data_IF_988289987640
#
_entry.id   IF_988289987640
#
_cell.length_a   1.000
_cell.length_b   1.000
_cell.length_c   1.000
_cell.angle_alpha   90.00
_cell.angle_beta   90.00
_cell.angle_gamma   90.00
#
_symmetry.space_group_name_H-M   'P 1'
#
loop_
_entity.id
_entity.type
_entity.pdbx_description
1 polymer ?
#
# COMPACT_ATOMS: atom_id res chain seq x y z
N UNK A 1 8.87 -5.90 -34.20
CA UNK A 1 8.87 -6.92 -33.28
C UNK A 1 7.00 -6.45 -33.39
N UNK A 2 6.31 -7.32 -33.24
CA UNK A 2 4.99 -6.96 -32.59
C UNK A 2 5.03 -7.42 -31.45
N UNK A 3 4.90 -7.13 -30.19
CA UNK A 3 4.66 -7.15 -29.31
C UNK A 3 3.02 -8.06 -28.87
N UNK A 4 3.14 -9.19 -28.73
CA UNK A 4 1.86 -9.78 -28.18
C UNK A 4 1.71 -9.61 -27.01
N UNK A 5 0.49 -8.82 -26.64
CA UNK A 5 0.00 -8.98 -25.29
C UNK A 5 -0.68 -9.93 -24.96
N UNK A 6 -0.36 -10.20 -23.60
CA UNK A 6 -1.65 -11.10 -23.14
C UNK A 6 -2.60 -10.96 -22.87
N UNK A 7 -3.26 -9.63 -23.08
CA UNK A 7 -4.84 -9.09 -22.91
C UNK A 7 -5.09 -8.18 -24.03
N UNK A 8 -6.37 -8.42 -24.72
CA UNK A 8 -6.58 -6.73 -24.99
C UNK A 8 -6.50 -5.49 -23.84
N UNK A 9 -6.74 -4.30 -24.96
CA UNK A 9 -6.43 -3.18 -23.89
C UNK A 9 -7.85 -3.04 -23.62
N UNK A 10 -9.12 -3.35 -24.22
CA UNK A 10 -10.47 -3.19 -23.89
C UNK A 10 -10.09 -4.43 -22.70
N UNK A 11 -10.19 -5.43 -22.78
CA UNK A 11 -10.27 -6.36 -21.78
C UNK A 11 -9.75 -5.79 -20.06
N UNK A 12 -8.51 -5.57 -20.20
CA UNK A 12 -7.38 -5.01 -19.46
C UNK A 12 -8.38 -3.68 -18.12
N UNK A 13 -8.76 -3.08 -19.68
CA UNK A 13 -9.48 -1.78 -18.72
C UNK A 13 -10.67 -2.26 -18.21
N UNK A 14 -11.34 -2.74 -18.81
CA UNK A 14 -12.45 -3.01 -18.18
C UNK A 14 -12.20 -3.91 -16.87
N UNK A 15 -11.39 -4.99 -17.03
CA UNK A 15 -10.90 -5.50 -15.28
C UNK A 15 -10.42 -4.60 -14.23
N UNK A 16 -9.74 -3.31 -14.96
CA UNK A 16 -9.60 -2.27 -14.04
C UNK A 16 -10.63 -1.69 -13.57
N UNK A 17 -11.28 -1.30 -14.22
CA UNK A 17 -12.74 -0.31 -13.77
C UNK A 17 -13.49 -1.35 -13.06
N UNK A 18 -13.77 -2.82 -13.81
CA UNK A 18 -14.36 -3.42 -12.51
C UNK A 18 -14.04 -3.43 -11.39
N UNK A 19 -12.70 -4.19 -11.36
CA UNK A 19 -12.19 -4.22 -9.79
C UNK A 19 -12.31 -2.94 -9.18
N UNK A 20 -11.63 -1.42 -9.43
CA UNK A 20 -11.96 -0.33 -9.38
C UNK A 20 -13.21 0.29 -8.36
N UNK A 21 -14.39 -0.45 -8.96
CA UNK A 21 -16.01 -0.35 -8.78
C UNK A 21 -16.22 -1.14 -7.72
N UNK A 22 -15.75 -2.09 -7.31
CA UNK A 22 -15.97 -3.27 -6.48
C UNK A 22 -15.69 -2.64 -4.57
N UNK A 23 -14.31 -2.38 -4.87
CA UNK A 23 -13.25 -1.16 -3.90
C UNK A 23 -14.50 -0.09 -3.57
N UNK A 24 -14.68 0.45 -4.58
CA UNK A 24 -15.84 1.90 -4.46
C UNK A 24 -16.87 1.83 -3.84
N UNK A 25 -17.94 0.43 -4.13
CA UNK A 25 -18.76 -0.13 -3.67
C UNK A 25 -18.79 -0.21 -2.28
N UNK A 26 -17.17 -1.11 -2.13
CA UNK A 26 -16.87 -1.44 -0.41
C UNK A 26 -16.61 -0.64 -0.09
N UNK A 27 -15.82 0.18 -0.09
CA UNK A 27 -15.68 1.46 0.49
C UNK A 27 -16.61 2.60 1.38
N UNK A 28 -17.49 2.76 0.01
CA UNK A 28 -18.97 3.58 0.52
C UNK A 28 -19.57 2.89 1.25
N UNK A 29 -19.75 1.15 0.97
CA UNK A 29 -21.00 0.61 1.67
C UNK A 29 -20.12 0.41 3.35
N UNK A 30 -19.11 0.32 3.89
CA UNK A 30 -18.38 0.76 4.83
C UNK A 30 -18.54 1.93 5.76
N UNK A 31 -18.04 3.53 4.75
CA UNK A 31 -18.27 4.40 5.19
C UNK A 31 -19.77 4.90 5.63
N UNK A 32 -20.95 4.60 5.12
CA UNK A 32 -21.90 4.50 5.55
C UNK A 32 -22.58 4.00 7.18
N UNK A 33 -21.80 3.26 7.77
CA UNK A 33 -21.93 2.07 8.63
C UNK A 33 -21.38 3.33 10.06
N UNK A 34 -20.32 3.40 9.79
CA UNK A 34 -19.45 4.38 10.16
C UNK A 34 -18.98 5.82 10.26
N UNK A 35 -20.12 6.73 10.81
CA UNK A 35 -19.88 8.58 10.62
C UNK A 35 -19.15 8.87 11.83
N UNK A 36 -19.27 10.42 11.88
CA UNK A 36 -18.25 11.13 12.45
C UNK A 36 -16.81 11.39 12.02
N UNK A 37 -16.57 12.50 13.06
CA UNK A 37 -14.90 12.96 12.58
C UNK A 37 -14.17 12.20 13.15
N UNK A 38 -14.12 11.67 14.05
CA UNK A 38 -13.41 10.82 15.17
C UNK A 38 -13.41 9.30 14.23
N UNK A 39 -14.32 8.79 13.45
CA UNK A 39 -14.21 7.66 13.25
C UNK A 39 -13.50 7.43 11.68
N UNK A 40 -13.41 8.97 10.73
CA UNK A 40 -12.63 9.48 9.98
C UNK A 40 -11.47 9.68 10.21
N UNK A 41 -11.30 9.98 11.57
CA UNK A 41 -9.90 10.51 11.10
C UNK A 41 -9.11 9.28 12.03
N UNK A 42 -9.47 8.91 13.20
CA UNK A 42 -8.95 7.69 13.79
C UNK A 42 -9.63 6.45 13.84
N UNK A 43 -10.72 6.09 13.38
CA UNK A 43 -11.24 4.93 13.14
C UNK A 43 -12.03 4.58 14.70
N UNK A 44 -12.22 5.77 15.45
CA UNK A 44 -12.51 5.57 16.92
C UNK A 44 -11.61 5.32 18.12
N UNK A 45 -10.15 4.39 17.55
CA UNK A 45 -9.61 3.94 18.15
C UNK A 45 -9.91 2.12 18.31
N UNK A 46 -11.37 1.56 17.51
CA UNK A 46 -12.33 0.27 17.73
C UNK A 46 -11.21 -0.15 17.05
N UNK A 47 -10.36 -0.17 16.52
CA UNK A 47 -9.99 -1.92 15.40
C UNK A 47 -9.23 -2.70 16.26
N UNK A 48 -9.69 -3.63 15.87
CA UNK A 48 -9.15 -5.27 16.56
C UNK A 48 -7.74 -5.54 15.96
N UNK A 49 -7.04 -6.16 16.79
CA UNK A 49 -5.40 -6.60 16.60
C UNK A 49 -5.50 -6.71 15.21
N UNK A 50 -6.10 -7.69 14.71
CA UNK A 50 -5.86 -8.80 13.58
C UNK A 50 -6.28 -8.29 12.21
N UNK A 51 -7.25 -6.91 12.21
CA UNK A 51 -7.81 -5.97 11.24
C UNK A 51 -6.65 -4.92 11.13
N UNK A 52 -5.82 -4.38 12.16
CA UNK A 52 -5.22 -3.18 12.01
C UNK A 52 -3.74 -4.26 11.08
N UNK A 53 -2.97 -5.70 11.83
CA UNK A 53 -2.32 -5.84 11.18
C UNK A 53 -2.24 -5.93 10.31
N UNK A 54 -3.82 -6.73 9.37
CA UNK A 54 -4.00 -7.36 7.80
C UNK A 54 -3.41 -6.01 7.27
N UNK A 55 -4.70 -4.89 7.35
CA UNK A 55 -4.32 -3.66 6.56
C UNK A 55 -2.97 -3.08 6.77
N UNK A 56 -1.95 -3.11 8.05
CA UNK A 56 -0.66 -2.57 7.63
C UNK A 56 -0.14 -3.21 6.67
N UNK A 57 -0.03 -4.49 6.79
CA UNK A 57 0.75 -5.90 5.84
C UNK A 57 0.19 -5.38 4.35
N UNK A 58 -1.03 -5.53 3.93
CA UNK A 58 -1.38 -5.05 2.47
C UNK A 58 -0.91 -3.54 2.31
N UNK A 59 -1.02 -2.48 3.24
CA UNK A 59 -0.40 -1.52 2.89
C UNK A 59 1.05 -1.50 2.44
N UNK A 60 1.81 -2.31 3.31
CA UNK A 60 3.62 -2.44 2.96
C UNK A 60 3.68 -3.24 1.25
N UNK A 61 2.38 -4.38 1.51
CA UNK A 61 2.74 -5.21 0.34
C UNK A 61 2.07 -4.23 -1.22
N UNK A 62 1.99 -2.93 -1.46
CA UNK A 62 1.74 -2.76 -2.34
C UNK A 62 2.60 -2.78 -3.73
N UNK A 63 1.90 -2.41 -4.69
CA UNK A 63 2.31 -2.74 -6.00
C UNK A 63 4.30 -2.14 -6.12
N UNK A 64 4.44 -1.42 -5.42
CA UNK A 64 6.11 -0.68 -5.62
C UNK A 64 7.01 -2.17 -5.30
N UNK A 65 6.15 -2.69 -4.08
CA UNK A 65 7.19 -3.83 -3.85
C UNK A 65 7.59 -4.74 -4.83
N UNK A 66 6.96 -5.11 -5.89
CA UNK A 66 6.85 -5.76 -6.91
C UNK A 66 8.51 -5.45 -8.23
N UNK A 67 8.56 -4.13 -7.56
CA UNK A 67 9.64 -3.25 -8.76
C UNK A 67 10.91 -2.80 -8.19
N UNK A 68 10.60 -2.02 -6.77
CA UNK A 68 11.32 -1.80 -5.65
C UNK A 68 12.21 -2.14 -5.68
N UNK A 69 12.37 -3.79 -4.81
CA UNK A 69 13.31 -4.46 -4.02
C UNK A 69 14.05 -5.05 -5.60
N UNK A 70 13.25 -5.76 -6.45
CA UNK A 70 13.96 -6.53 -7.53
C UNK A 70 14.76 -5.17 -8.52
N UNK A 71 14.88 -4.25 -8.78
CA UNK A 71 14.94 -2.68 -9.39
C UNK A 71 16.53 -2.42 -8.25
N UNK A 72 16.77 -2.78 -6.78
CA UNK A 72 17.55 -2.53 -5.99
C UNK A 72 18.86 -3.50 -6.28
N UNK A 73 18.21 -5.08 -6.43
CA UNK A 73 18.62 -6.13 -6.64
C UNK A 73 19.63 -5.99 -8.04
N UNK A 74 19.23 -5.48 -9.14
CA UNK A 74 19.57 -5.69 -10.02
C UNK A 74 20.88 -4.41 -10.23
N UNK A 75 20.81 -3.55 -9.73
CA UNK A 75 22.21 -2.07 -9.87
C UNK A 75 22.89 -2.40 -8.15
N UNK A 76 22.72 -2.85 -7.41
CA UNK A 76 23.51 -3.08 -6.08
C UNK A 76 23.56 -4.48 -5.59
N UNK A 77 23.23 -5.34 -6.41
CA UNK A 77 23.40 -7.23 -5.98
C UNK A 77 22.66 -7.52 -4.45
N UNK A 78 23.85 -8.30 -3.98
CA UNK A 78 22.81 -8.81 -2.67
C UNK A 78 23.32 -7.60 -1.37
N UNK A 79 24.30 -6.87 -1.50
CA UNK A 79 24.46 -5.48 -0.99
C UNK A 79 22.91 -4.45 -0.65
N UNK A 80 22.37 -4.27 -1.92
CA UNK A 80 21.00 -3.58 -2.13
C UNK A 80 19.94 -4.17 -1.21
N UNK A 81 20.04 -5.46 -1.75
CA UNK A 81 18.61 -6.34 -0.70
C UNK A 81 19.33 -6.09 0.35
N UNK A 82 19.85 -5.98 1.50
CA UNK A 82 19.89 -6.18 2.49
C UNK A 82 19.70 -5.29 2.85
N UNK A 83 20.35 -3.94 2.24
CA UNK A 83 20.17 -2.55 3.10
C UNK A 83 18.85 -2.24 2.82
N UNK A 84 18.06 -2.45 1.88
CA UNK A 84 16.50 -2.71 1.41
C UNK A 84 15.73 -2.84 2.63
N UNK A 85 16.37 -3.95 3.08
CA UNK A 85 15.65 -5.05 3.78
C UNK A 85 15.41 -4.38 5.51
N UNK A 86 17.02 -4.46 5.79
CA UNK A 86 17.37 -3.26 7.14
C UNK A 86 16.48 -2.28 7.35
N UNK A 87 16.54 -1.05 6.11
CA UNK A 87 16.24 -0.19 5.71
C UNK A 87 14.55 0.31 6.33
N UNK A 88 13.62 -1.00 5.66
CA UNK A 88 12.64 -1.19 5.78
C UNK A 88 11.92 -1.68 7.43
N UNK A 89 12.80 -2.32 8.20
CA UNK A 89 12.25 -3.37 9.14
C UNK A 89 12.47 -2.55 10.09
N UNK A 90 14.08 -1.96 9.93
CA UNK A 90 14.79 -0.63 11.40
C UNK A 90 13.73 -0.25 11.72
N UNK A 91 13.09 0.48 11.36
CA UNK A 91 12.20 2.11 11.32
C UNK A 91 10.63 1.37 12.52
N UNK A 92 10.56 0.00 12.31
CA UNK A 92 9.14 -0.43 12.53
C UNK A 92 9.87 -1.10 13.84
N UNK A 93 10.88 -1.79 14.22
CA UNK A 93 11.47 -1.68 15.54
C UNK A 93 11.17 -0.75 16.61
N UNK A 94 11.74 0.37 16.23
CA UNK A 94 11.76 1.81 16.44
C UNK A 94 10.31 2.30 16.75
N UNK A 95 9.46 1.92 16.10
CA UNK A 95 7.79 2.62 16.22
C UNK A 95 7.32 0.94 17.78
N UNK A 96 7.50 -0.05 17.66
CA UNK A 96 7.14 -0.88 18.79
C UNK A 96 7.56 -0.39 19.84
N UNK A 97 8.89 0.15 20.37
CA UNK A 97 9.27 0.98 21.55
C UNK A 97 8.50 2.15 21.56
N UNK A 98 9.15 3.34 20.59
CA UNK A 98 8.60 4.15 20.86
C UNK A 98 7.06 4.77 20.84
N UNK A 99 6.29 4.11 19.86
CA UNK A 99 4.64 3.77 19.61
C UNK A 99 4.42 3.92 21.44
N UNK A 100 4.63 2.96 21.99
CA UNK A 100 4.01 2.94 23.69
C UNK A 100 4.34 3.90 24.24
N UNK A 101 5.60 4.63 24.43
CA UNK A 101 5.91 5.84 24.96
C UNK A 101 5.46 6.77 24.39
N UNK A 102 5.32 7.29 23.07
CA UNK A 102 4.35 8.33 22.78
C UNK A 102 2.67 7.81 23.21
N UNK A 103 2.47 7.15 22.67
CA UNK A 103 0.69 6.70 23.61
C UNK A 103 0.77 6.85 24.94
N UNK A 104 1.63 6.71 25.72
CA UNK A 104 1.43 7.15 27.22
C UNK A 104 1.71 8.45 27.23
N UNK A 105 2.50 9.11 26.82
CA UNK A 105 2.64 10.64 26.97
C UNK A 105 2.07 11.33 26.32
N UNK A 106 0.85 10.93 24.93
CA UNK A 106 -0.14 11.51 24.74
C UNK A 106 -1.53 10.53 24.12
N UNK A 107 -2.22 10.21 25.00
CA UNK A 107 -3.31 9.10 24.62
C UNK A 107 -4.41 9.91 23.94
N UNK A 108 -4.57 11.29 24.04
CA UNK A 108 -5.68 11.61 23.38
C UNK A 108 -5.23 12.46 21.84
N UNK A 109 -4.17 12.07 21.64
CA UNK A 109 -3.40 12.43 20.23
C UNK A 109 -3.92 12.17 19.03
N UNK A 110 -3.78 12.51 17.47
CA UNK A 110 -4.71 11.47 16.68
C UNK A 110 -3.68 11.39 15.88
N UNK A 111 -2.41 12.10 15.85
CA UNK A 111 -1.46 11.81 14.70
C UNK A 111 0.08 11.81 15.24
N UNK A 112 1.09 11.50 15.02
CA UNK A 112 2.48 11.33 15.08
C UNK A 112 2.93 13.29 15.02
N UNK A 113 2.60 13.47 13.77
CA UNK A 113 2.61 14.91 13.38
C UNK A 113 2.13 15.77 14.61
N UNK A 114 0.70 15.73 15.09
CA UNK A 114 0.38 16.69 16.29
C UNK A 114 0.92 15.87 17.45
N UNK A 115 1.65 14.92 18.35
CA UNK A 115 2.61 15.26 18.82
C UNK A 115 4.33 15.73 18.90
N UNK A 116 4.42 15.93 17.62
CA UNK A 116 5.73 16.80 17.22
C UNK A 116 5.58 18.42 17.85
N UNK A 117 3.91 18.91 17.06
CA UNK A 117 3.49 19.91 17.45
C UNK A 117 3.38 20.52 18.78
N UNK A 118 3.24 19.48 20.19
CA UNK A 118 3.35 19.67 21.16
C UNK A 118 4.08 19.70 21.87
N UNK A 119 4.91 18.53 21.47
CA UNK A 119 6.53 18.31 22.23
C UNK A 119 7.53 19.32 22.07
N UNK A 120 7.67 19.54 20.59
CA UNK A 120 8.72 20.32 19.71
C UNK A 120 8.67 21.87 19.19
N UNK A 121 7.64 21.93 19.40
CA UNK A 121 7.09 23.69 18.64
C UNK A 121 6.51 23.59 17.53
N UNK A 122 5.84 24.87 17.10
CA UNK A 122 5.49 25.37 15.96
C UNK A 122 6.38 25.07 14.26
N UNK A 123 7.85 25.32 14.93
CA UNK A 123 8.55 25.59 13.82
C UNK A 123 8.97 23.90 13.26
N UNK A 124 9.21 23.15 14.40
CA UNK A 124 9.61 21.45 14.23
C UNK A 124 7.97 21.03 13.61
N UNK A 125 7.23 21.35 13.93
CA UNK A 125 5.88 20.90 13.53
C UNK A 125 5.91 21.12 11.89
N UNK A 126 6.14 22.51 11.72
CA UNK A 126 5.74 22.64 9.98
C UNK A 126 7.01 22.12 9.26
N UNK A 127 7.88 22.12 9.30
CA UNK A 127 8.98 20.66 8.59
C UNK A 127 8.53 19.33 8.70
N UNK A 128 8.34 18.74 9.57
CA UNK A 128 7.75 17.54 9.75
C UNK A 128 6.81 17.14 8.55
N UNK A 129 5.67 18.36 9.05
CA UNK A 129 4.20 17.82 8.08
C UNK A 129 4.60 18.38 6.68
N UNK A 130 5.86 19.29 6.29
CA UNK A 130 6.32 19.30 4.79
C UNK A 130 6.63 18.15 4.10
N UNK A 131 7.76 17.45 4.99
CA UNK A 131 8.36 16.25 4.54
C UNK A 131 7.33 14.96 4.26
N UNK A 132 6.45 14.94 5.53
CA UNK A 132 5.57 14.00 5.55
C UNK A 132 4.52 14.23 4.40
N UNK A 133 4.12 15.02 3.98
CA UNK A 133 3.48 15.70 2.70
C UNK A 133 3.90 14.94 1.55
N UNK A 134 5.10 15.55 1.72
CA UNK A 134 6.07 15.53 0.13
C UNK A 134 6.36 13.80 -0.46
N UNK A 135 6.63 13.14 1.24
CA UNK A 135 6.80 11.81 0.77
C UNK A 135 5.91 11.00 0.48
N UNK A 136 4.80 11.55 1.63
CA UNK A 136 3.33 10.58 0.98
C UNK A 136 2.80 11.16 -0.31
N UNK A 137 3.20 11.97 -1.04
CA UNK A 137 2.82 12.44 -2.55
C UNK A 137 3.50 11.59 -3.47
N UNK A 138 5.41 11.30 -3.28
CA UNK A 138 5.97 10.26 -3.82
C UNK A 138 5.65 8.98 -3.70
N UNK A 139 5.17 8.57 -2.76
CA UNK A 139 4.97 7.19 -2.13
C UNK A 139 3.42 6.91 -3.21
N UNK A 140 2.73 7.62 -3.05
CA UNK A 140 0.87 7.54 -3.79
C UNK A 140 1.72 7.68 -5.54
N UNK A 141 2.26 8.76 -6.11
CA UNK A 141 2.89 8.70 -7.34
C UNK A 141 3.82 7.00 -7.87
N UNK A 142 4.60 7.03 -6.79
CA UNK A 142 5.31 5.49 -7.11
C UNK A 142 4.39 3.98 -7.00
N UNK A 143 3.11 4.22 -6.43
CA UNK A 143 2.20 2.67 -5.93
C UNK A 143 1.27 3.67 -7.58
N UNK A 144 1.13 4.21 -7.67
CA UNK A 144 -0.22 4.28 -8.74
C UNK A 144 0.71 4.42 -10.49
N UNK A 145 1.94 5.00 -10.25
CA UNK A 145 3.15 4.39 -11.49
C UNK A 145 3.25 2.82 -11.68
N UNK A 146 3.14 2.01 -10.29
CA UNK A 146 3.87 0.63 -10.19
C UNK A 146 2.02 -0.11 -10.95
N UNK A 147 1.30 0.35 -10.53
CA UNK A 147 0.02 -0.58 -10.77
C UNK A 147 -0.22 -0.22 -12.78
N UNK A 148 0.16 1.36 -13.00
CA UNK A 148 -0.14 1.59 -14.68
C UNK A 148 1.08 0.75 -15.64
N UNK A 149 2.23 0.27 -14.74
CA UNK A 149 3.29 -0.12 -15.60
C UNK A 149 3.12 -1.73 -15.68
N UNK A 150 2.65 -2.06 -14.67
CA UNK A 150 2.06 -3.30 -14.73
C UNK A 150 1.33 -3.36 -15.65
N UNK A 151 0.01 -3.03 -16.40
CA UNK A 151 -0.93 -3.20 -16.63
C UNK A 151 -0.28 -3.16 -18.08
N UNK A 152 -0.01 -2.24 -18.56
CA UNK A 152 0.64 -1.93 -19.77
C UNK A 152 1.55 -2.67 -20.03
N UNK A 153 2.43 -3.18 -19.50
CA UNK A 153 3.58 -4.13 -19.55
C UNK A 153 2.14 -5.47 -20.19
N UNK A 154 1.06 -5.85 -19.67
CA UNK A 154 0.50 -7.49 -20.14
C UNK A 154 -0.09 -6.72 -20.98
N UNK A 155 -1.00 -5.24 -21.65
CA UNK A 155 -2.12 -5.55 -22.64
C UNK A 155 -1.27 -4.23 -22.97
N UNK A 156 -0.82 -3.17 -22.88
CA UNK A 156 -0.54 -2.07 -24.22
C UNK A 156 -1.18 -0.85 -23.57
N UNK A 157 -1.86 -1.09 -22.40
CA UNK A 157 -2.58 0.29 -22.38
C UNK A 157 -1.54 1.28 -21.74
N UNK A 158 -2.48 2.42 -22.35
CA UNK A 158 -1.70 3.43 -21.92
C UNK A 158 -1.66 3.96 -20.16
N UNK A 159 -0.27 4.13 -19.67
CA UNK A 159 -0.20 4.20 -18.50
C UNK A 159 -1.12 5.51 -17.58
N UNK A 160 -1.79 6.52 -18.33
CA UNK A 160 -2.59 7.56 -17.71
C UNK A 160 -3.64 7.10 -17.82
N UNK A 161 -3.98 6.17 -18.79
CA UNK A 161 -6.04 5.85 -18.41
C UNK A 161 -5.50 4.91 -17.43
N UNK A 162 -4.99 4.15 -17.15
CA UNK A 162 -4.67 3.20 -15.57
C UNK A 162 -4.45 3.85 -14.33
N UNK A 163 -3.49 4.31 -14.16
CA UNK A 163 -3.31 5.94 -13.19
C UNK A 163 -4.78 6.40 -13.11
N UNK A 164 -5.08 7.34 -13.80
CA UNK A 164 -6.64 7.95 -13.54
C UNK A 164 -7.53 7.09 -13.01
N UNK A 165 -7.91 5.92 -13.37
CA UNK A 165 -9.14 4.95 -13.00
C UNK A 165 -8.71 4.91 -11.76
N UNK A 166 -7.30 3.66 -11.51
CA UNK A 166 -7.40 4.00 -10.03
C UNK A 166 -7.02 5.17 -8.74
N UNK A 167 -6.65 6.09 -9.38
CA UNK A 167 -6.35 7.33 -8.68
C UNK A 167 -7.43 8.14 -8.31
N UNK A 168 -8.97 7.78 -9.09
CA UNK A 168 -9.94 8.48 -8.88
C UNK A 168 -10.82 7.46 -8.23
N UNK A 169 -10.98 6.15 -8.29
CA UNK A 169 -11.34 5.23 -7.79
C UNK A 169 -11.22 5.07 -6.02
N UNK A 170 -9.72 4.99 -6.03
CA UNK A 170 -9.07 5.70 -3.99
C UNK A 170 -9.72 6.51 -3.65
N UNK A 171 -9.54 7.52 -4.14
CA UNK A 171 -10.13 8.87 -4.15
C UNK A 171 -11.15 9.13 -3.70
N UNK A 172 -12.44 8.75 -4.24
CA UNK A 172 -13.88 8.71 -4.12
C UNK A 172 -14.12 7.89 -2.57
N UNK A 173 -13.43 6.44 -2.62
CA UNK A 173 -14.04 5.82 -1.31
C UNK A 173 -13.04 6.14 0.11
N UNK A 174 -11.80 6.65 -0.21
CA UNK A 174 -11.38 7.79 1.03
C UNK A 174 -11.46 8.83 1.35
N UNK A 175 -12.01 9.52 0.30
CA UNK A 175 -12.48 10.76 1.13
C UNK A 175 -13.70 10.63 1.48
N UNK A 176 -14.63 9.82 0.95
CA UNK A 176 -15.95 9.31 2.24
C UNK A 176 -15.98 8.74 3.13
N UNK A 177 -15.30 7.55 3.28
CA UNK A 177 -14.65 6.71 4.20
C UNK A 177 -13.75 7.02 5.80
N UNK A 178 -12.53 7.91 4.96
CA UNK A 178 -11.05 8.26 5.60
C UNK A 178 -10.84 6.31 6.04
N UNK A 179 -9.63 7.09 7.63
CA UNK A 179 -9.10 5.86 7.76
C UNK A 179 -10.16 4.11 8.07
N UNK A 180 -11.18 4.44 8.61
CA UNK A 180 -11.96 3.27 8.27
C UNK A 180 -12.44 2.50 7.19
N UNK A 181 -12.86 3.41 6.28
CA UNK A 181 -12.92 2.35 4.73
C UNK A 181 -11.65 2.27 3.92
N UNK A 182 -10.73 2.61 4.69
CA UNK A 182 -9.28 1.95 4.28
C UNK A 182 -8.97 0.72 4.73
N UNK A 183 -9.10 0.98 6.44
CA UNK A 183 -8.80 -0.31 6.88
C UNK A 183 -9.24 -1.77 6.66
N UNK A 184 -10.64 -1.35 5.98
CA UNK A 184 -11.55 -2.58 5.64
C UNK A 184 -11.06 -2.99 4.18
N UNK A 185 -11.06 -1.84 3.37
CA UNK A 185 -10.79 -2.48 1.86
C UNK A 185 -9.14 -3.11 1.78
N UNK A 186 -8.43 -2.62 2.56
CA UNK A 186 -6.99 -3.35 2.63
C UNK A 186 -7.13 -4.62 3.49
N UNK A 187 -8.23 -5.10 4.42
CA UNK A 187 -8.73 -6.31 4.93
C UNK A 187 -9.20 -6.96 4.06
N UNK A 188 -9.51 -6.61 3.03
CA UNK A 188 -10.32 -7.46 1.72
C UNK A 188 -8.77 -7.47 0.95
N UNK A 189 -8.14 -6.66 0.46
CA UNK A 189 -6.78 -6.99 -0.63
C UNK A 189 -6.56 -8.19 0.21
N UNK A 190 -5.66 -8.25 1.28
CA UNK A 190 -5.15 -8.75 1.93
C UNK A 190 -5.58 -10.74 1.78
N UNK A 191 -6.44 -10.79 1.89
CA UNK A 191 -7.15 -12.36 1.86
C UNK A 191 -7.27 -12.16 0.46
N UNK A 192 -7.23 -11.78 -0.70
CA UNK A 192 -7.00 -11.63 -1.58
C UNK A 192 -5.53 -11.57 -2.60
N UNK A 193 -4.59 -11.57 -1.71
CA UNK A 193 -2.97 -11.25 -1.89
C UNK A 193 -2.88 -13.09 -1.37
N UNK A 194 -3.10 -13.25 0.06
CA UNK A 194 -3.00 -14.32 0.59
C UNK A 194 -3.20 -15.27 -0.44
N UNK A 195 -4.79 -15.91 -0.80
CA UNK A 195 -5.15 -16.23 -1.89
C UNK A 195 -4.66 -16.90 -3.05
N UNK A 196 -4.06 -15.59 -3.86
CA UNK A 196 -3.07 -15.45 -4.93
C UNK A 196 -1.69 -16.26 -4.80
N UNK A 197 -1.45 -15.55 -3.60
CA UNK A 197 0.08 -16.18 -3.04
C UNK A 197 0.10 -17.88 -3.10
N UNK A 198 -1.01 -18.19 -2.12
CA UNK A 198 -1.60 -19.71 -1.86
C UNK A 198 -1.91 -20.30 -3.48
N UNK A 199 -2.47 -19.50 -4.09
CA UNK A 199 -2.47 -20.23 -5.20
C UNK A 199 -1.27 -20.48 -6.42
N UNK A 200 -0.21 -19.44 -6.18
CA UNK A 200 0.99 -19.05 -7.30
C UNK A 200 2.06 -19.98 -6.80
N UNK A 201 2.28 -19.97 -5.40
CA UNK A 201 3.26 -20.87 -5.23
C UNK A 201 2.52 -22.33 -4.92
N UNK A 202 3.36 -23.29 -5.78
CA UNK A 202 3.20 -24.58 -6.22
C UNK A 202 4.03 -25.36 -5.10
N UNK A 203 3.95 -25.48 -4.04
CA UNK A 203 4.33 -26.06 -2.92
C UNK A 203 5.36 -27.38 -3.61
N UNK A 204 4.93 -27.76 -4.97
CA UNK A 204 6.28 -29.01 -5.67
C UNK A 204 7.22 -28.62 -5.56
N UNK A 205 8.27 -30.09 -5.34
CA UNK A 205 9.84 -29.22 -5.10
C UNK A 205 10.46 -29.14 -6.40
N UNK A 206 9.24 -29.74 -7.54
CA UNK A 206 9.89 -29.77 -8.98
C UNK A 206 10.27 -28.02 -9.55
N UNK A 207 9.22 -27.20 -8.90
CA UNK A 207 9.46 -26.04 -9.61
C UNK A 207 10.83 -24.93 -9.11
N UNK A 208 11.07 -25.51 -7.66
CA UNK A 208 12.31 -24.95 -6.56
C UNK A 208 14.07 -25.23 -7.50
N UNK A 209 13.80 -26.80 -8.15
CA UNK A 209 14.93 -26.96 -9.15
C UNK A 209 14.80 -26.97 -10.40
N UNK A 210 13.58 -26.05 -11.20
CA UNK A 210 13.75 -25.09 -12.17
C UNK A 210 13.91 -23.83 -12.11
N UNK A 211 13.89 -23.15 -10.56
CA UNK A 211 14.18 -21.94 -10.47
C UNK A 211 16.05 -21.98 -10.62
N UNK A 212 16.34 -22.32 -9.63
CA UNK A 212 18.11 -22.89 -9.28
C UNK A 212 18.79 -23.16 -10.73
N UNK A 213 17.89 -23.70 -11.49
CA UNK A 213 18.26 -24.55 -12.58
C UNK A 213 18.65 -23.19 -13.74
N UNK A 214 17.66 -22.10 -13.63
CA UNK A 214 17.85 -21.14 -14.18
C UNK A 214 18.90 -20.02 -14.16
N UNK A 215 18.99 -20.06 -12.69
CA UNK A 215 20.47 -19.33 -12.04
C UNK A 215 21.49 -19.36 -12.38
N UNK A 216 21.76 -20.99 -13.14
CA UNK A 216 23.26 -21.06 -13.65
C UNK A 216 23.53 -21.09 -15.19
#
# INVERSE_FOLDING_TARGET
MDKTYFLSQYTSLTLVIFISLIFVFLGLYNSKKYQGLNNYLTANRNIGLFSLTTSLTASALGAWILFGPASAATWGGIGAIIGYSLGTAFPMFFLIYLGRKIRKEFPKGSSLVEFMRKKFGKSLFKLILLMTIFYMFIFLCAEVTAVAVLINYISGTELWKTALIVLISTLIYTLHGGLRASIFTDNIQMVVILSLIHISEPTRPRLISYAVFCLK
#
